data_IF_597222412213
#
_entry.id   IF_597222412213
#
_cell.length_a   1.000
_cell.length_b   1.000
_cell.length_c   1.000
_cell.angle_alpha   90.00
_cell.angle_beta   90.00
_cell.angle_gamma   90.00
#
_symmetry.space_group_name_H-M   'P 1'
#
loop_
_entity.id
_entity.type
_entity.pdbx_description
1 polymer ?
#
# COMPACT_ATOMS: atom_id res chain seq x y z
N UNK A 1 25.51 -20.48 -54.84
CA UNK A 1 27.10 -20.48 -54.82
C UNK A 1 27.46 -19.01 -55.27
N UNK A 2 26.83 -18.61 -56.21
CA UNK A 2 27.20 -17.56 -56.97
C UNK A 2 26.89 -15.80 -56.10
N UNK A 3 26.13 -16.46 -54.98
CA UNK A 3 25.76 -14.92 -54.38
C UNK A 3 26.81 -14.83 -52.92
N UNK A 4 27.22 -16.13 -52.76
CA UNK A 4 28.38 -15.87 -51.47
C UNK A 4 29.83 -15.72 -51.98
N UNK A 5 30.06 -15.81 -53.34
CA UNK A 5 31.72 -15.68 -53.50
C UNK A 5 31.33 -13.71 -53.91
N UNK A 6 30.26 -13.54 -54.24
CA UNK A 6 30.18 -11.85 -53.99
C UNK A 6 30.07 -11.35 -53.17
N UNK A 7 29.88 -11.96 -51.58
CA UNK A 7 29.98 -11.18 -50.51
C UNK A 7 31.23 -11.29 -49.96
N UNK A 8 32.09 -12.57 -50.33
CA UNK A 8 33.44 -12.43 -49.79
C UNK A 8 34.61 -11.50 -50.71
N UNK A 9 33.71 -11.33 -51.96
CA UNK A 9 34.80 -10.38 -52.95
C UNK A 9 34.43 -8.62 -52.16
N UNK A 10 33.59 -8.40 -52.09
CA UNK A 10 32.79 -7.11 -51.45
C UNK A 10 33.68 -7.04 -49.59
N UNK A 11 34.04 -8.00 -49.35
CA UNK A 11 34.51 -7.92 -47.58
C UNK A 11 36.22 -7.93 -47.94
N UNK A 12 36.59 -8.47 -48.97
CA UNK A 12 38.17 -8.07 -49.45
C UNK A 12 38.65 -6.59 -50.19
N UNK A 13 37.97 -6.16 -49.88
CA UNK A 13 38.01 -4.06 -50.19
C UNK A 13 38.16 -3.73 -48.96
N UNK A 14 39.79 -3.56 -48.69
CA UNK A 14 40.27 -2.75 -47.37
C UNK A 14 38.85 -1.73 -46.60
N UNK A 15 38.72 -0.84 -47.85
CA UNK A 15 37.90 0.11 -47.42
C UNK A 15 36.35 -0.05 -46.88
N UNK A 16 35.65 -1.36 -47.59
CA UNK A 16 34.48 -1.88 -47.18
C UNK A 16 34.35 -2.55 -45.87
N UNK A 17 35.58 -3.43 -45.35
CA UNK A 17 35.92 -3.62 -44.55
C UNK A 17 36.19 -2.99 -43.14
N UNK A 18 36.77 -1.49 -43.01
CA UNK A 18 36.68 -0.57 -42.47
C UNK A 18 35.36 -0.01 -42.36
N UNK A 19 34.74 -0.07 -43.17
CA UNK A 19 33.23 0.70 -42.90
C UNK A 19 32.21 0.07 -42.56
N UNK A 20 32.22 -1.43 -42.57
CA UNK A 20 31.50 -2.16 -41.81
C UNK A 20 31.63 -2.34 -40.52
N UNK A 21 33.16 -2.11 -40.05
CA UNK A 21 33.47 -2.46 -38.92
C UNK A 21 33.26 -0.63 -38.35
N UNK A 22 33.18 0.03 -38.52
CA UNK A 22 32.81 1.43 -38.27
C UNK A 22 31.38 1.38 -38.00
N UNK A 23 30.76 0.80 -38.94
CA UNK A 23 29.18 0.52 -38.46
C UNK A 23 28.62 -0.03 -37.16
N UNK A 24 29.51 -1.47 -37.14
CA UNK A 24 29.62 -2.19 -35.80
C UNK A 24 29.80 -1.24 -34.47
N UNK A 25 30.78 -0.77 -35.01
CA UNK A 25 31.14 -0.46 -33.96
C UNK A 25 30.24 0.84 -33.09
N UNK A 26 29.19 1.45 -34.32
CA UNK A 26 28.13 2.91 -33.94
C UNK A 26 27.03 1.83 -33.66
N UNK A 27 26.09 0.75 -33.97
CA UNK A 27 25.69 0.16 -33.77
C UNK A 27 26.16 -0.82 -31.89
N UNK A 28 26.69 -1.25 -31.91
CA UNK A 28 27.22 -1.62 -30.47
C UNK A 28 27.73 -0.40 -29.10
N UNK A 29 28.17 0.60 -29.35
CA UNK A 29 27.86 2.33 -29.24
C UNK A 29 26.81 2.34 -28.91
N UNK A 30 25.81 2.58 -30.04
CA UNK A 30 24.11 2.79 -30.21
C UNK A 30 23.29 1.90 -29.23
N UNK A 31 23.65 1.01 -28.84
CA UNK A 31 23.21 -0.17 -28.36
C UNK A 31 23.47 -0.11 -26.85
N UNK A 32 25.07 0.32 -26.55
CA UNK A 32 25.48 0.40 -24.96
C UNK A 32 24.70 1.76 -24.62
N UNK A 33 24.74 2.54 -25.14
CA UNK A 33 24.17 3.88 -25.18
C UNK A 33 22.65 3.70 -24.76
N UNK A 34 21.97 3.02 -25.49
CA UNK A 34 20.31 2.98 -25.31
C UNK A 34 20.43 2.02 -23.69
N UNK A 35 21.02 0.91 -23.76
CA UNK A 35 21.10 -0.11 -22.31
C UNK A 35 21.32 1.04 -21.00
N UNK A 36 22.85 1.97 -21.32
CA UNK A 36 22.96 3.06 -20.59
C UNK A 36 22.29 3.97 -20.41
N UNK A 37 21.39 4.24 -21.34
CA UNK A 37 20.39 5.71 -21.20
C UNK A 37 19.56 5.80 -19.72
N UNK A 38 19.14 4.61 -19.12
CA UNK A 38 18.85 4.56 -17.65
C UNK A 38 19.88 5.26 -16.52
N UNK A 39 21.14 4.85 -16.59
CA UNK A 39 21.94 5.24 -15.93
C UNK A 39 22.32 6.73 -16.18
N UNK A 40 22.05 7.07 -17.35
CA UNK A 40 22.42 8.80 -17.73
C UNK A 40 21.23 9.82 -17.01
N UNK A 41 20.30 8.92 -16.96
CA UNK A 41 18.72 10.22 -16.35
C UNK A 41 18.83 9.35 -14.77
N UNK A 42 19.91 9.91 -14.14
CA UNK A 42 20.14 9.46 -12.52
C UNK A 42 18.56 9.88 -11.99
N UNK A 43 17.75 9.05 -11.69
CA UNK A 43 16.48 9.43 -10.92
C UNK A 43 16.86 10.10 -9.45
N UNK A 44 17.76 10.90 -9.65
CA UNK A 44 17.77 12.42 -8.46
C UNK A 44 16.69 11.99 -7.84
N UNK A 45 16.18 11.19 -7.23
CA UNK A 45 14.95 10.67 -6.26
C UNK A 45 15.84 10.57 -4.79
N UNK A 46 15.68 11.42 -4.26
CA UNK A 46 16.08 11.13 -2.65
C UNK A 46 14.96 10.85 -1.17
N UNK A 47 13.68 10.41 -1.64
CA UNK A 47 12.53 10.00 -1.25
C UNK A 47 11.49 9.13 -1.67
N UNK A 48 11.12 7.73 -1.10
CA UNK A 48 10.28 6.97 -2.04
C UNK A 48 9.14 6.73 -1.46
N UNK A 49 8.13 7.63 -2.59
CA UNK A 49 6.71 8.05 -2.22
C UNK A 49 6.56 6.08 -2.44
N UNK A 50 5.02 5.74 -1.76
CA UNK A 50 4.79 4.62 -1.36
C UNK A 50 3.04 4.99 -1.60
N UNK A 51 2.20 4.29 -2.02
CA UNK A 51 0.53 4.61 -2.24
C UNK A 51 -0.34 3.62 -1.73
N UNK A 52 -0.78 3.99 -0.86
CA UNK A 52 -2.33 3.21 0.18
C UNK A 52 -3.19 3.54 -0.69
N UNK A 53 -4.15 2.89 -1.78
CA UNK A 53 -4.85 3.69 -2.51
C UNK A 53 -6.21 2.86 -2.46
N UNK A 54 -7.59 2.83 -2.06
CA UNK A 54 -8.89 2.13 -2.52
C UNK A 54 -8.62 0.85 -1.03
N UNK A 55 -9.32 -0.05 -1.09
CA UNK A 55 -9.35 -1.20 -0.13
C UNK A 55 -7.74 -1.88 0.15
N UNK A 56 -7.48 -1.91 1.72
CA UNK A 56 -6.13 -2.42 1.23
C UNK A 56 -6.08 -3.83 2.05
N UNK A 57 -5.76 -4.79 1.05
CA UNK A 57 -5.82 -6.20 1.00
C UNK A 57 -4.13 -6.73 1.86
N UNK A 58 -3.93 -7.81 2.44
CA UNK A 58 -2.46 -8.19 3.11
C UNK A 58 -2.03 -8.46 1.89
N UNK A 59 -2.46 -9.54 0.44
CA UNK A 59 -1.54 -9.18 -0.74
C UNK A 59 -2.39 -9.12 -1.92
N UNK A 60 -2.10 -8.98 -2.75
CA UNK A 60 -2.86 -8.86 -4.03
C UNK A 60 -3.05 -10.11 -4.90
N UNK A 61 -4.41 -10.90 -4.25
CA UNK A 61 -4.80 -12.65 -4.68
C UNK A 61 -5.15 -12.51 -6.17
N UNK A 62 -5.28 -12.06 -7.39
CA UNK A 62 -5.80 -12.34 -8.44
C UNK A 62 -7.42 -11.58 -8.92
N UNK A 63 -7.53 -10.66 -7.83
CA UNK A 63 -8.81 -9.58 -7.43
C UNK A 63 -8.58 -8.96 -8.64
N UNK A 64 -8.96 -9.41 -10.07
CA UNK A 64 -9.73 -8.87 -10.97
C UNK A 64 -11.23 -8.44 -10.98
N UNK A 65 -11.21 -7.25 -11.70
CA UNK A 65 -12.56 -6.66 -11.87
C UNK A 65 -13.59 -7.63 -12.72
N UNK A 66 -14.38 -7.07 -13.18
CA UNK A 66 -15.43 -7.60 -13.29
C UNK A 66 -15.02 -8.18 -15.47
N UNK A 67 -14.20 -7.42 -15.96
CA UNK A 67 -13.37 -7.49 -17.14
C UNK A 67 -12.09 -8.67 -17.07
N UNK A 68 -11.66 -8.93 -16.30
CA UNK A 68 -10.46 -9.51 -15.31
C UNK A 68 -9.36 -8.95 -15.39
N UNK A 69 -9.48 -7.46 -15.64
CA UNK A 69 -8.26 -6.57 -14.93
C UNK A 69 -8.26 -6.50 -13.64
N UNK A 70 -6.96 -6.19 -13.12
CA UNK A 70 -6.23 -6.01 -11.63
C UNK A 70 -7.01 -4.81 -11.38
N UNK A 71 -8.36 -5.09 -10.12
CA UNK A 71 -8.76 -3.57 -9.55
C UNK A 71 -7.82 -2.41 -9.09
N UNK A 72 -7.90 -1.71 -10.00
CA UNK A 72 -6.69 0.06 -9.69
C UNK A 72 -7.68 0.21 -8.45
N UNK A 73 -8.48 0.06 -7.76
CA UNK A 73 -8.53 0.65 -6.35
C UNK A 73 -8.62 -0.21 -4.90
N UNK A 74 -7.49 -1.27 -5.37
CA UNK A 74 -7.05 -2.00 -4.50
C UNK A 74 -5.29 -2.25 -4.24
N UNK A 75 -5.05 -1.87 -3.00
CA UNK A 75 -3.62 -1.74 -2.32
C UNK A 75 -3.18 -3.27 -1.92
N UNK A 76 -1.68 -3.89 -1.96
CA UNK A 76 -1.14 -5.09 -0.98
C UNK A 76 -0.41 -4.15 -0.16
N UNK A 77 -0.52 -4.46 0.81
CA UNK A 77 0.41 -4.95 2.07
C UNK A 77 1.59 -5.00 1.55
N UNK A 78 1.87 -6.07 1.42
CA UNK A 78 3.16 -6.86 0.95
C UNK A 78 4.08 -6.35 0.09
N UNK A 79 3.12 -5.79 -0.83
CA UNK A 79 3.66 -4.98 -2.04
C UNK A 79 4.42 -3.10 -1.56
N UNK A 80 3.53 -2.80 -0.71
CA UNK A 80 3.69 -1.60 0.06
C UNK A 80 5.22 -1.79 1.21
N UNK A 81 4.88 -2.43 1.59
CA UNK A 81 6.06 -3.19 2.86
C UNK A 81 7.49 -3.75 1.88
N UNK A 82 7.46 -4.57 0.94
CA UNK A 82 8.39 -4.43 0.40
C UNK A 82 9.19 -3.46 -0.30
N UNK A 83 8.77 -2.30 -0.94
CA UNK A 83 8.96 -0.87 -1.02
C UNK A 83 9.34 -0.23 -0.35
N UNK A 84 9.14 -0.64 1.01
CA UNK A 84 9.55 0.19 2.38
C UNK A 84 10.78 0.08 2.35
N UNK A 85 10.89 -1.43 2.55
CA UNK A 85 12.05 -2.18 3.07
C UNK A 85 13.39 -2.02 2.06
N UNK A 86 12.80 -2.03 0.37
CA UNK A 86 14.01 -1.44 -0.38
C UNK A 86 14.32 -0.23 -0.28
N UNK A 87 13.22 0.70 -0.26
CA UNK A 87 13.76 2.06 0.16
C UNK A 87 14.46 1.86 1.67
N UNK A 88 15.05 1.45 2.53
CA UNK A 88 15.52 1.05 3.29
C UNK A 88 16.90 1.07 3.11
N UNK A 89 17.29 -0.16 2.26
CA UNK A 89 18.18 -0.40 2.22
C UNK A 89 18.89 -0.03 1.07
N UNK A 90 18.22 1.35 -0.01
CA UNK A 90 18.90 1.73 -0.79
C UNK A 90 19.74 3.04 -0.15
N UNK A 91 20.58 3.62 -0.54
CA UNK A 91 21.43 4.77 0.27
C UNK A 91 21.04 5.80 -0.80
N UNK A 92 20.67 6.21 -1.43
CA UNK A 92 20.00 7.21 -2.85
C UNK A 92 19.09 7.67 -1.88
N UNK A 93 17.92 6.76 -1.69
CA UNK A 93 16.84 7.47 -0.45
C UNK A 93 17.00 7.61 1.01
N UNK A 94 16.82 9.09 1.41
CA UNK A 94 16.75 9.78 2.18
C UNK A 94 15.28 9.48 3.34
N UNK A 95 14.13 9.42 2.63
CA UNK A 95 13.28 9.36 3.76
C UNK A 95 12.23 8.36 2.60
N UNK A 96 11.05 8.15 3.46
CA UNK A 96 9.99 7.43 2.91
C UNK A 96 8.76 8.09 3.39
N UNK A 97 7.91 8.28 1.62
CA UNK A 97 6.41 9.15 1.96
C UNK A 97 5.58 7.94 1.74
N UNK A 98 4.33 7.47 2.79
CA UNK A 98 3.36 6.87 1.99
C UNK A 98 2.28 7.73 1.86
N UNK A 99 1.72 7.87 0.70
CA UNK A 99 0.42 8.71 0.37
C UNK A 99 -0.63 7.87 0.58
N UNK A 100 -1.82 8.00 1.14
CA UNK A 100 -3.04 7.27 1.80
C UNK A 100 -4.27 8.35 1.37
N UNK A 101 -4.90 6.97 0.62
CA UNK A 101 -6.24 7.48 0.61
C UNK A 101 -7.11 6.32 0.39
N UNK A 102 -7.08 5.39 1.28
CA UNK A 102 -8.34 4.67 1.46
C UNK A 102 -8.77 4.23 2.72
N UNK A 103 -10.06 3.52 2.47
CA UNK A 103 -11.12 3.72 3.87
C UNK A 103 -10.46 2.53 4.42
N UNK A 104 -9.87 2.09 4.24
CA UNK A 104 -9.33 0.71 5.21
C UNK A 104 -9.37 -0.44 4.71
N UNK A 105 -9.51 -1.72 5.09
CA UNK A 105 -9.45 -3.23 4.80
C UNK A 105 -9.12 -3.50 5.89
N UNK A 106 -7.77 -4.89 5.33
CA UNK A 106 -7.16 -5.99 6.32
C UNK A 106 -6.64 -5.35 7.29
N UNK A 107 -6.90 -5.84 8.45
CA UNK A 107 -6.17 -5.00 9.85
C UNK A 107 -4.78 -5.38 9.79
N UNK A 108 -4.70 -6.75 9.68
CA UNK A 108 -3.48 -7.11 9.37
C UNK A 108 -2.41 -6.50 8.48
N UNK A 109 -2.79 -6.28 7.08
CA UNK A 109 -2.33 -5.32 6.67
C UNK A 109 -1.84 -3.69 6.56
N UNK A 110 -2.77 -3.41 7.72
CA UNK A 110 -2.75 -2.12 8.29
C UNK A 110 -1.28 -1.66 8.93
N UNK A 111 -1.65 -3.01 10.21
CA UNK A 111 -0.17 -2.99 10.82
C UNK A 111 0.64 -3.51 10.32
N UNK A 112 1.15 -4.38 9.23
CA UNK A 112 2.33 -4.63 8.47
C UNK A 112 3.03 -3.32 8.24
N UNK A 113 2.32 -2.52 7.11
CA UNK A 113 2.47 -1.03 6.86
C UNK A 113 3.20 -0.39 8.18
N UNK A 114 2.60 -0.01 9.44
CA UNK A 114 3.02 0.25 10.56
C UNK A 114 4.11 -0.45 11.17
N UNK A 115 4.41 -1.20 11.22
CA UNK A 115 4.91 -1.85 11.70
C UNK A 115 6.55 -1.71 10.69
N UNK A 116 6.49 -1.21 9.24
CA UNK A 116 7.51 -1.39 8.26
C UNK A 116 8.45 0.37 8.61
N UNK A 117 6.97 1.10 8.32
CA UNK A 117 7.29 2.71 8.50
C UNK A 117 8.12 2.84 10.06
N UNK A 118 7.25 1.95 11.21
CA UNK A 118 8.42 2.23 13.02
C UNK A 118 9.25 2.05 12.70
N UNK A 119 9.58 1.01 12.27
CA UNK A 119 11.31 0.10 12.11
C UNK A 119 12.02 0.60 10.85
N UNK A 120 11.61 1.65 10.42
CA UNK A 120 12.28 2.66 9.17
C UNK A 120 13.67 3.11 10.27
N UNK A 121 14.73 3.38 9.66
CA UNK A 121 15.74 3.65 9.75
C UNK A 121 16.05 5.38 9.54
N UNK A 122 15.03 5.32 8.12
CA UNK A 122 14.91 7.06 7.96
C UNK A 122 13.57 7.72 8.24
N UNK A 123 13.75 9.00 7.69
CA UNK A 123 12.26 9.39 8.32
C UNK A 123 11.23 9.32 7.25
N UNK A 124 10.07 8.76 8.19
CA UNK A 124 8.97 8.56 7.08
C UNK A 124 7.75 9.73 7.41
N UNK A 125 7.06 9.92 6.47
CA UNK A 125 5.96 10.58 6.16
C UNK A 125 4.58 10.04 5.69
N UNK A 126 3.60 10.29 6.48
CA UNK A 126 2.17 9.61 6.29
C UNK A 126 1.77 11.04 5.46
N UNK A 127 1.03 10.98 3.78
CA UNK A 127 0.22 12.54 3.73
C UNK A 127 -1.42 11.56 3.34
N UNK A 128 -2.20 11.99 4.44
CA UNK A 128 -3.38 11.52 4.35
C UNK A 128 -4.00 12.59 3.30
N UNK A 129 -4.68 12.00 1.96
CA UNK A 129 -4.90 12.80 1.11
C UNK A 129 -6.62 12.75 1.31
N UNK A 130 -7.80 12.25 0.77
CA UNK A 130 -9.57 12.76 1.12
C UNK A 130 -9.12 11.43 2.38
N UNK A 131 -9.02 10.46 2.39
CA UNK A 131 -9.29 9.37 3.51
C UNK A 131 -7.81 8.94 3.94
N UNK A 132 -7.85 8.78 5.41
CA UNK A 132 -7.37 7.59 6.09
C UNK A 132 -7.85 7.40 6.72
N UNK A 133 -8.92 6.23 6.58
CA UNK A 133 -9.66 5.42 7.90
C UNK A 133 -9.54 4.10 7.93
N UNK A 134 -9.97 3.39 9.06
CA UNK A 134 -9.73 2.25 9.81
C UNK A 134 -8.47 1.82 9.30
N UNK A 135 -8.01 0.95 8.91
CA UNK A 135 -6.82 0.10 8.58
C UNK A 135 -6.18 1.13 8.03
N UNK A 136 -6.33 1.80 6.79
CA UNK A 136 -6.08 3.03 6.07
C UNK A 136 -5.38 3.90 7.09
N UNK A 137 -6.01 4.00 8.14
CA UNK A 137 -5.40 4.81 9.30
C UNK A 137 -4.21 4.40 10.05
N UNK A 138 -4.51 3.27 10.40
CA UNK A 138 -3.57 2.28 11.31
C UNK A 138 -2.57 2.26 10.83
N UNK A 139 -2.58 1.63 9.22
CA UNK A 139 -0.82 1.91 8.31
C UNK A 139 -0.30 3.07 8.34
N UNK A 140 -0.95 4.61 8.12
CA UNK A 140 -0.47 5.77 8.18
C UNK A 140 0.16 6.03 10.00
N UNK A 141 -0.63 5.54 11.01
CA UNK A 141 -0.01 5.73 11.92
C UNK A 141 1.44 5.48 12.53
N UNK A 142 1.95 4.52 11.81
CA UNK A 142 3.35 4.57 11.84
C UNK A 142 4.66 4.98 11.42
N UNK A 143 4.04 5.99 10.55
CA UNK A 143 4.92 7.22 10.00
C UNK A 143 4.99 8.12 11.40
N UNK A 144 6.58 7.95 11.21
CA UNK A 144 7.04 9.74 12.54
C UNK A 144 6.78 10.82 12.40
N UNK A 145 5.74 10.96 11.37
CA UNK A 145 4.98 12.30 11.34
C UNK A 145 3.77 12.21 10.01
N UNK A 146 2.39 12.67 10.15
CA UNK A 146 1.38 12.74 9.94
C UNK A 146 1.21 14.04 9.19
N UNK A 147 0.60 14.13 8.14
CA UNK A 147 -0.01 15.69 7.35
C UNK A 147 -1.26 14.86 6.60
N UNK A 148 -2.50 16.21 6.65
CA UNK A 148 -3.58 15.74 6.25
C UNK A 148 -4.18 16.80 6.10
N UNK A 149 -4.78 17.58 4.67
CA UNK A 149 -5.84 18.52 4.62
C UNK A 149 -6.46 18.61 5.91
N UNK A 150 -7.04 20.11 6.46
CA UNK A 150 -8.13 19.83 7.13
C UNK A 150 -9.45 19.04 6.94
N UNK A 151 -9.73 19.42 5.45
CA UNK A 151 -10.89 18.45 4.53
C UNK A 151 -10.80 17.05 4.78
N UNK A 152 -9.58 16.27 5.21
CA UNK A 152 -9.35 14.89 5.01
C UNK A 152 -10.30 14.43 5.92
N UNK A 153 -10.57 13.06 5.69
CA UNK A 153 -11.38 12.01 6.42
C UNK A 153 -10.38 11.30 7.68
N UNK A 154 -9.97 11.10 8.76
CA UNK A 154 -9.11 10.51 8.98
C UNK A 154 -10.10 9.66 10.85
N UNK A 155 -9.23 8.29 10.54
CA UNK A 155 -9.40 7.80 12.01
C UNK A 155 -10.30 6.75 11.74
N UNK A 156 -11.73 7.09 11.87
CA UNK A 156 -12.73 5.66 12.16
C UNK A 156 -11.88 4.41 12.23
N UNK A 157 -11.25 4.37 13.95
CA UNK A 157 -10.79 3.59 14.89
C UNK A 157 -12.07 2.74 15.44
N UNK A 158 -11.72 1.70 14.70
CA UNK A 158 -13.33 0.63 14.79
C UNK A 158 -12.61 -0.53 13.90
N UNK A 159 -13.80 -2.25 15.01
CA UNK A 159 -13.83 -3.36 13.59
C UNK A 159 -15.01 -3.89 13.21
N UNK A 160 -15.51 -3.63 12.24
CA UNK A 160 -16.64 -4.46 11.90
C UNK A 160 -16.65 -6.07 10.80
N UNK A 161 -17.13 -7.02 11.13
CA UNK A 161 -17.48 -7.89 10.59
C UNK A 161 -19.21 -8.22 9.96
N UNK A 162 -19.35 -8.15 8.71
CA UNK A 162 -20.80 -8.45 8.37
C UNK A 162 -20.52 -9.38 7.38
N UNK A 163 -21.97 -10.14 7.50
CA UNK A 163 -22.22 -10.57 5.85
C UNK A 163 -23.59 -10.91 5.64
N UNK A 164 -23.82 -11.30 4.44
CA UNK A 164 -25.50 -11.18 3.90
C UNK A 164 -25.75 -12.92 4.20
N UNK A 165 -27.29 -12.79 5.11
CA UNK A 165 -27.93 -14.78 5.49
C UNK A 165 -28.84 -14.56 4.18
N UNK A 166 -28.63 -15.62 3.20
CA UNK A 166 -29.57 -16.03 2.15
C UNK A 166 -31.33 -16.97 2.56
N UNK A 167 -31.05 -17.39 3.70
CA UNK A 167 -31.87 -18.37 4.17
C UNK A 167 -33.34 -18.01 3.71
N UNK A 168 -33.89 -16.89 3.68
CA UNK A 168 -35.48 -16.36 3.25
C UNK A 168 -35.23 -16.90 1.94
N UNK A 169 -34.16 -15.97 1.27
CA UNK A 169 -34.13 -16.50 -0.50
C UNK A 169 -33.71 -17.87 -1.03
N UNK A 170 -33.12 -18.94 -0.23
CA UNK A 170 -32.84 -19.91 -0.69
C UNK A 170 -34.29 -20.75 -0.32
N UNK A 171 -35.03 -20.47 0.78
CA UNK A 171 -36.65 -20.86 1.10
C UNK A 171 -37.36 -20.49 -0.37
N UNK A 172 -37.21 -19.16 -0.61
CA UNK A 172 -38.04 -19.36 -1.57
C UNK A 172 -37.95 -19.42 -3.15
N UNK A 173 -36.65 -19.57 -3.13
CA UNK A 173 -35.96 -20.27 -4.38
C UNK A 173 -36.32 -21.94 -4.52
N UNK A 174 -36.57 -22.81 -2.87
CA UNK A 174 -37.36 -24.04 -3.16
C UNK A 174 -36.05 -24.85 -2.88
N UNK A 175 -34.87 -23.95 -2.30
CA UNK A 175 -33.57 -24.77 -1.63
C UNK A 175 -33.99 -25.45 -0.51
N UNK A 176 -33.02 -25.84 -0.15
CA UNK A 176 -32.62 -26.53 1.35
C UNK A 176 -30.98 -26.88 1.39
N UNK A 177 -30.75 -26.00 2.63
CA UNK A 177 -29.08 -26.58 2.64
C UNK A 177 -29.36 -27.72 4.27
N UNK A 178 -27.91 -28.51 3.60
CA UNK A 178 -27.82 -29.40 4.28
C UNK A 178 -26.20 -29.21 4.96
N UNK A 179 -26.40 -29.12 6.50
CA UNK A 179 -25.11 -28.80 6.70
C UNK A 179 -24.36 -30.24 7.05
N UNK A 180 -23.16 -30.99 6.52
CA UNK A 180 -22.40 -32.01 6.80
C UNK A 180 -21.11 -31.85 7.02
N UNK A 181 -20.81 -31.20 8.40
CA UNK A 181 -19.62 -30.74 8.74
C UNK A 181 -19.25 -31.34 9.98
N UNK A 182 -18.09 -31.62 10.66
CA UNK A 182 -17.38 -32.57 11.77
C UNK A 182 -16.56 -31.16 12.23
N UNK A 183 -17.05 -30.93 13.56
CA UNK A 183 -16.20 -29.57 14.65
C UNK A 183 -17.25 -28.84 14.46
N UNK A 184 -17.77 -28.55 15.87
CA UNK A 184 -18.92 -27.46 16.35
C UNK A 184 -18.88 -26.19 15.44
N UNK A 185 -17.73 -25.23 15.10
CA UNK A 185 -17.97 -24.26 14.68
C UNK A 185 -17.37 -24.60 12.94
N UNK A 186 -17.38 -25.41 12.57
CA UNK A 186 -16.70 -25.62 11.16
C UNK A 186 -17.25 -24.83 10.26
N UNK A 187 -18.56 -24.64 10.22
CA UNK A 187 -19.43 -24.07 9.35
C UNK A 187 -20.04 -23.07 9.54
N UNK A 188 -19.55 -22.20 10.44
CA UNK A 188 -19.58 -20.96 11.37
C UNK A 188 -19.99 -19.65 10.20
N UNK A 189 -20.86 -18.91 10.13
CA UNK A 189 -20.78 -18.39 9.21
C UNK A 189 -21.64 -17.99 7.92
N UNK A 190 -21.52 -19.33 7.47
CA UNK A 190 -22.20 -20.25 6.68
C UNK A 190 -23.89 -19.01 6.12
N UNK A 191 -23.92 -18.59 4.95
CA UNK A 191 -25.05 -17.61 4.89
C UNK A 191 -25.73 -18.25 4.86
N UNK A 192 -26.46 -19.48 4.41
CA UNK A 192 -27.32 -20.60 3.74
C UNK A 192 -27.98 -21.12 5.50
N UNK A 193 -27.49 -20.69 6.60
CA UNK A 193 -28.07 -20.86 7.43
C UNK A 193 -28.23 -20.07 8.66
N UNK A 194 -29.32 -20.17 9.58
CA UNK A 194 -29.12 -18.99 10.56
C UNK A 194 -27.96 -19.08 11.54
N UNK A 195 -27.33 -17.54 11.65
CA UNK A 195 -27.00 -17.51 12.33
C UNK A 195 -27.08 -17.65 14.14
N UNK A 196 -26.77 -18.67 14.40
CA UNK A 196 -26.80 -18.93 15.93
C UNK A 196 -25.98 -17.98 17.18
N UNK A 197 -26.91 -18.07 18.07
CA UNK A 197 -26.04 -17.05 19.35
C UNK A 197 -24.53 -17.67 19.87
N UNK A 198 -24.23 -18.83 20.09
CA UNK A 198 -22.85 -19.19 19.88
C UNK A 198 -21.90 -18.63 18.84
N UNK A 199 -22.24 -18.81 17.81
CA UNK A 199 -21.22 -18.32 16.20
C UNK A 199 -21.55 -16.67 16.33
N UNK A 200 -22.36 -16.22 16.38
CA UNK A 200 -22.20 -14.91 17.18
C UNK A 200 -21.43 -14.14 18.05
N UNK A 201 -21.35 -14.73 18.99
CA UNK A 201 -20.35 -14.64 20.54
C UNK A 201 -18.76 -15.07 19.99
N UNK A 202 -19.00 -16.24 18.96
CA UNK A 202 -17.93 -16.51 18.49
C UNK A 202 -16.80 -15.25 17.77
N UNK A 203 -17.57 -14.68 16.64
CA UNK A 203 -17.18 -13.86 15.98
C UNK A 203 -17.05 -12.43 16.52
N UNK A 204 -17.73 -12.00 17.69
CA UNK A 204 -17.41 -10.44 18.57
C UNK A 204 -16.69 -11.11 19.35
N UNK A 205 -16.27 -11.94 19.96
CA UNK A 205 -14.39 -12.50 20.66
C UNK A 205 -13.78 -11.80 19.22
N UNK A 206 -13.43 -12.24 18.18
CA UNK A 206 -12.32 -11.97 17.36
C UNK A 206 -12.51 -10.01 17.33
N UNK A 207 -13.50 -9.98 16.93
CA UNK A 207 -13.79 -8.52 16.60
C UNK A 207 -13.32 -7.39 18.24
N UNK A 208 -13.65 -8.10 18.72
CA UNK A 208 -13.09 -7.62 20.25
C UNK A 208 -11.63 -7.62 20.39
N UNK A 209 -11.00 -8.71 20.08
CA UNK A 209 -9.29 -9.03 19.97
C UNK A 209 -8.50 -7.80 19.06
N UNK A 210 -9.24 -7.85 17.73
CA UNK A 210 -8.96 -6.87 16.92
C UNK A 210 -9.18 -5.49 16.92
N UNK A 211 -10.26 -4.79 17.74
CA UNK A 211 -10.51 -3.87 18.16
C UNK A 211 -9.59 -3.53 19.25
N UNK A 212 -9.45 -3.94 19.68
CA UNK A 212 -8.47 -3.54 21.44
C UNK A 212 -7.14 -3.41 21.04
N UNK A 213 -6.69 -4.32 19.48
CA UNK A 213 -5.38 -4.19 18.72
C UNK A 213 -5.40 -3.03 18.52
N UNK A 214 -6.01 -2.83 17.79
CA UNK A 214 -5.94 -1.06 16.89
C UNK A 214 -6.13 -0.07 18.28
N UNK A 215 -6.60 -0.26 19.00
CA UNK A 215 -6.60 0.82 20.35
C UNK A 215 -5.37 1.01 20.30
N UNK A 216 -4.67 -0.13 21.30
CA UNK A 216 -3.54 -0.65 21.17
C UNK A 216 -2.23 0.25 20.15
N UNK A 217 -2.25 -0.42 19.37
CA UNK A 217 -1.48 0.52 18.01
C UNK A 217 -1.57 1.57 18.22
N UNK A 218 -2.66 2.15 18.23
CA UNK A 218 -2.54 3.64 17.64
C UNK A 218 -1.74 4.07 19.07
N UNK A 219 -1.99 4.17 20.14
CA UNK A 219 -1.84 4.81 21.69
C UNK A 219 -0.35 4.47 21.33
N UNK A 220 0.50 3.53 21.20
CA UNK A 220 1.78 3.47 21.37
C UNK A 220 2.16 4.04 19.87
N UNK A 221 1.76 3.75 18.72
CA UNK A 221 2.39 4.79 17.65
C UNK A 221 2.27 6.74 17.66
N UNK A 222 1.18 6.83 17.85
CA UNK A 222 0.73 8.47 18.29
C UNK A 222 1.44 9.09 19.48
N UNK A 223 1.83 7.93 20.61
CA UNK A 223 2.07 8.56 21.92
C UNK A 223 0.96 9.03 22.80
N UNK A 224 -0.50 8.52 22.39
CA UNK A 224 -1.29 8.78 23.12
C UNK A 224 -1.50 8.39 23.97
N UNK A 225 -2.73 8.53 25.10
CA UNK A 225 -2.97 7.89 26.23
C UNK A 225 -3.99 6.80 25.78
N UNK A 226 -3.95 5.50 26.31
CA UNK A 226 -4.89 4.27 25.69
C UNK A 226 -6.36 4.43 26.22
N UNK A 227 -6.67 5.30 27.05
CA UNK A 227 -8.19 6.18 27.29
C UNK A 227 -8.59 6.86 26.39
N UNK A 228 -7.61 7.73 26.28
CA UNK A 228 -8.05 8.89 24.98
C UNK A 228 -8.43 7.98 23.61
N UNK A 229 -7.49 7.32 23.44
CA UNK A 229 -7.73 6.82 21.96
C UNK A 229 -8.89 5.64 21.95
N UNK A 230 -9.31 5.19 23.62
CA UNK A 230 -10.24 4.31 23.61
C UNK A 230 -11.56 5.32 23.24
N UNK A 231 -11.47 6.61 23.89
CA UNK A 231 -12.35 7.48 23.67
C UNK A 231 -13.03 7.76 22.16
N UNK A 232 -11.95 7.97 21.64
CA UNK A 232 -11.85 8.37 19.74
C UNK A 232 -11.81 6.98 19.04
N UNK A 233 -12.52 6.01 19.51
CA UNK A 233 -12.32 4.49 18.89
C UNK A 233 -14.15 4.31 18.89
N UNK A 234 -14.53 5.15 18.62
CA UNK A 234 -16.22 4.67 18.44
C UNK A 234 -16.82 4.04 17.19
N UNK A 235 -15.59 4.42 16.26
CA UNK A 235 -15.82 3.56 14.97
C UNK A 235 -16.23 5.33 13.38
N UNK A 236 -16.10 6.06 14.16
CA UNK A 236 -16.59 7.51 13.49
C UNK A 236 -15.41 7.43 13.09
N UNK A 237 -15.26 8.58 11.90
CA UNK A 237 -14.16 9.51 11.38
C UNK A 237 -14.31 11.24 11.81
N UNK A 238 -13.13 11.69 12.00
CA UNK A 238 -13.28 12.94 11.92
C UNK A 238 -12.61 13.69 10.90
N UNK A 239 -12.46 15.06 10.49
CA UNK A 239 -11.91 15.76 9.42
C UNK A 239 -10.30 16.39 9.94
N UNK A 240 -9.67 16.57 9.51
CA UNK A 240 -8.34 16.78 9.46
C UNK A 240 -8.06 17.74 10.57
N UNK A 241 -8.41 19.10 10.58
CA UNK A 241 -8.67 19.62 12.09
C UNK A 241 -8.70 19.20 13.58
N UNK A 242 -10.17 18.29 13.41
CA UNK A 242 -10.20 17.59 14.69
C UNK A 242 -8.90 16.48 14.92
N UNK A 243 -8.94 15.86 14.15
CA UNK A 243 -7.53 15.05 14.25
C UNK A 243 -6.27 15.80 14.78
N UNK A 244 -5.92 16.55 14.07
CA UNK A 244 -5.26 16.82 14.59
C UNK A 244 -4.89 17.83 16.20
N UNK A 245 -6.18 18.47 16.79
CA UNK A 245 -6.51 18.58 17.99
C UNK A 245 -6.41 17.36 18.80
N UNK A 246 -6.60 16.19 18.35
CA UNK A 246 -7.29 14.88 19.19
C UNK A 246 -5.88 14.29 18.97
N UNK A 247 -5.03 14.94 18.25
CA UNK A 247 -3.44 14.12 18.09
C UNK A 247 -3.29 12.83 17.30
N UNK A 248 -4.36 12.70 16.49
CA UNK A 248 -4.07 11.80 15.50
C UNK A 248 -3.40 11.98 14.02
N UNK A 249 -3.17 12.97 13.95
CA UNK A 249 -1.87 14.10 13.38
C UNK A 249 -1.94 14.89 13.83
N UNK A 250 0.08 15.21 13.32
CA UNK A 250 0.83 15.91 13.26
C UNK A 250 0.55 17.37 12.62
N UNK A 251 0.12 17.56 11.44
CA UNK A 251 0.06 19.02 10.75
C UNK A 251 -0.82 19.00 9.74
N UNK A 252 -1.57 19.84 9.59
CA UNK A 252 -2.49 20.55 8.58
C UNK A 252 -1.99 20.84 7.55
N UNK A 253 -1.97 19.92 6.48
CA UNK A 253 -1.15 20.78 5.18
C UNK A 253 -1.58 20.07 3.47
N UNK A 254 -0.27 20.09 2.93
CA UNK A 254 -0.33 18.37 1.73
C UNK A 254 0.85 18.47 1.13
N UNK A 255 1.23 17.95 -0.07
CA UNK A 255 2.33 17.56 -0.57
C UNK A 255 3.25 19.10 -0.67
N UNK A 256 2.75 20.09 -0.59
CA UNK A 256 3.87 21.46 0.00
C UNK A 256 4.30 21.22 0.98
N UNK A 257 3.94 21.08 2.19
CA UNK A 257 3.91 20.61 3.53
C UNK A 257 4.82 19.60 3.71
N UNK A 258 4.61 18.67 3.29
CA UNK A 258 5.63 17.12 2.55
C UNK A 258 7.07 17.36 2.89
N UNK A 259 7.19 18.04 1.61
CA UNK A 259 8.33 18.71 1.08
C UNK A 259 8.95 19.46 2.02
N UNK A 260 8.45 20.40 2.27
CA UNK A 260 9.26 21.31 3.68
C UNK A 260 9.50 20.88 4.35
N UNK A 261 8.59 19.64 5.20
CA UNK A 261 9.16 18.99 6.71
C UNK A 261 10.15 18.00 5.86
N UNK A 262 10.11 17.44 5.43
CA UNK A 262 11.42 16.22 4.63
C UNK A 262 12.34 17.43 4.37
N UNK A 263 12.34 17.79 3.68
CA UNK A 263 13.43 18.98 3.48
C UNK A 263 14.34 19.50 4.35
N UNK A 264 13.45 19.71 5.72
CA UNK A 264 14.19 19.97 6.93
C UNK A 264 14.98 18.78 7.19
N UNK A 265 14.44 17.44 7.51
CA UNK A 265 14.80 16.52 8.36
C UNK A 265 16.18 15.86 7.45
N UNK A 266 15.67 15.71 5.95
CA UNK A 266 17.10 15.43 5.03
C UNK A 266 18.26 16.80 4.24
N UNK A 267 17.87 17.88 5.14
CA UNK A 267 18.77 18.77 4.58
C UNK A 267 19.25 18.95 3.06
N UNK A 268 18.08 18.68 2.33
CA UNK A 268 18.50 18.53 0.84
C UNK A 268 17.39 18.62 0.29
N UNK A 269 16.95 18.98 -0.75
CA UNK A 269 15.75 19.28 -1.87
C UNK A 269 15.49 18.15 -1.80
N UNK A 270 14.12 18.31 -1.71
CA UNK A 270 13.06 16.74 -2.05
C UNK A 270 12.76 16.55 -3.47
N UNK A 271 12.99 15.59 -3.89
CA UNK A 271 12.97 14.75 -5.42
C UNK A 271 12.18 13.43 -4.87
N UNK A 272 10.68 13.28 -5.05
CA UNK A 272 10.23 12.10 -4.65
C UNK A 272 9.83 10.75 -5.79
N UNK A 273 9.81 9.68 -6.05
CA UNK A 273 9.72 8.82 -6.97
C UNK A 273 8.32 8.00 -6.70
N UNK A 274 7.66 7.75 -7.38
CA UNK A 274 6.80 7.01 -7.45
C UNK A 274 7.04 5.46 -7.93
#
# INVERSE_FOLDING_TARGET
MKTFEKIIEVIKNKKVYFALIGVIILIVVSFWFSQNRNILVGNNCNVQGVKLYGQLLTYRNGASDSTGQLSKDVSSAEEITTAIEKANNDSSIKAILLEVDSSGGSPLGGWEIAEALKHSKKPTVALIRERGNSAGYLAASGAKYIIASANSDVGSIGVTMSYLGNVDKNTTDGLTFYELSEGKFKDAGNPDKVLTQEEGDLFMRDVKVLYNNFIKYVSENRQLDIVKVTELADGSSMLGQMAKDNGLIDQLGGIYDVKDYLQKQIKKSVNICW
#
